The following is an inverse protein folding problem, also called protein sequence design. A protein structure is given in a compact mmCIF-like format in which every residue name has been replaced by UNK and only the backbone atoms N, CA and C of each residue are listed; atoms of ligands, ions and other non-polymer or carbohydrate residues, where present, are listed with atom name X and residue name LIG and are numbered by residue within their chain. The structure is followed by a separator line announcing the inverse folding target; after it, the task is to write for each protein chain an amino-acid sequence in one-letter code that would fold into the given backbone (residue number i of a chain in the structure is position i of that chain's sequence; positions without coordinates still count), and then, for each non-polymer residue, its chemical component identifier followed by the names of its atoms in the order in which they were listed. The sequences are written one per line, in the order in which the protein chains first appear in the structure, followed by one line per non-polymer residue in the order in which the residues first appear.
data_IF_711085612611
#
_entry.id   IF_711085612611
#
_cell.length_a   1.000
_cell.length_b   1.000
_cell.length_c   1.000
_cell.angle_alpha   90.00
_cell.angle_beta   90.00
_cell.angle_gamma   90.00
#
_symmetry.space_group_name_H-M   'P 1'
#
loop_
_entity.id
_entity.type
_entity.pdbx_description
1 polymer ?
#
# COMPACT_ATOMS: atom_id res chain seq x y z
N UNK A 1 -4.43 6.57 17.80
CA UNK A 1 -5.03 5.61 16.63
C UNK A 1 -5.34 6.95 16.03
N UNK A 2 -6.16 7.06 14.82
CA UNK A 2 -6.12 8.25 13.37
C UNK A 2 -7.34 8.30 13.74
N UNK A 3 -7.56 9.83 13.71
CA UNK A 3 -9.09 10.30 13.11
C UNK A 3 -8.61 10.86 12.44
N UNK A 4 -10.26 11.81 11.99
CA UNK A 4 -10.33 13.07 11.09
C UNK A 4 -9.02 13.13 9.73
N UNK A 5 -9.45 11.71 8.85
CA UNK A 5 -8.27 11.54 7.94
C UNK A 5 -8.34 12.39 7.13
N UNK A 6 -8.09 13.01 6.05
CA UNK A 6 -7.92 13.53 4.86
C UNK A 6 -6.72 13.47 4.02
N UNK A 7 -7.21 13.14 2.47
CA UNK A 7 -6.21 13.18 1.64
C UNK A 7 -6.21 14.45 1.16
N UNK A 8 -4.98 14.55 0.80
CA UNK A 8 -4.44 15.99 0.49
C UNK A 8 -3.55 15.65 -0.65
N UNK A 9 -3.20 16.66 -1.53
CA UNK A 9 -2.23 16.76 -2.46
C UNK A 9 -0.81 16.45 -2.23
N UNK A 10 -0.50 16.58 -0.59
CA UNK A 10 0.71 16.62 -0.28
C UNK A 10 0.94 15.45 0.21
N UNK A 11 -0.20 14.76 0.24
CA UNK A 11 -0.11 12.98 1.38
C UNK A 11 -1.45 12.65 2.08
N UNK A 12 -1.59 12.58 3.60
CA UNK A 12 -2.43 11.74 4.17
C UNK A 12 -2.26 12.61 5.43
N UNK A 13 -3.11 13.57 5.58
CA UNK A 13 -3.48 14.23 6.98
C UNK A 13 -4.50 13.55 8.21
N UNK A 14 -3.77 13.54 9.24
CA UNK A 14 -4.35 12.73 10.38
C UNK A 14 -4.40 12.91 11.84
N UNK A 15 -5.55 13.24 12.77
CA UNK A 15 -5.07 13.73 13.91
C UNK A 15 -4.70 12.13 14.46
N UNK A 16 -3.61 12.10 15.04
CA UNK A 16 -3.55 10.90 16.02
C UNK A 16 -4.00 11.40 17.25
N UNK A 17 -4.31 9.87 18.15
CA UNK A 17 -4.94 10.03 19.77
C UNK A 17 -4.07 9.04 19.98
N UNK A 18 -3.50 9.13 21.46
CA UNK A 18 -3.51 8.49 22.49
C UNK A 18 -3.87 8.44 23.50
N UNK A 19 -4.46 7.31 23.92
CA UNK A 19 -5.01 6.50 25.28
C UNK A 19 -6.01 7.57 25.26
N UNK A 20 -7.13 7.63 23.92
CA UNK A 20 -8.46 8.69 23.93
C UNK A 20 -7.98 10.23 23.66
N UNK A 21 -6.89 10.29 24.46
CA UNK A 21 -6.99 11.99 24.15
C UNK A 21 -5.91 12.76 22.88
N UNK A 22 -6.25 13.71 22.37
CA UNK A 22 -5.70 14.31 21.34
C UNK A 22 -4.53 14.82 21.36
N UNK A 23 -3.46 13.86 20.75
CA UNK A 23 -2.07 14.24 20.94
C UNK A 23 -1.17 15.44 19.81
N UNK A 24 -1.11 15.24 18.56
CA UNK A 24 -1.43 15.93 17.52
C UNK A 24 -1.79 15.66 16.07
N UNK A 25 -1.53 16.41 15.12
CA UNK A 25 -2.34 16.49 14.06
C UNK A 25 -0.71 16.52 13.35
N UNK A 26 -0.79 15.15 11.93
CA UNK A 26 0.65 14.84 11.61
C UNK A 26 -0.12 14.80 10.01
N UNK A 27 1.01 15.22 9.22
CA UNK A 27 1.21 15.00 7.65
C UNK A 27 1.82 13.82 7.28
N UNK A 28 1.98 12.70 6.61
CA UNK A 28 2.47 11.84 5.48
C UNK A 28 2.34 11.59 4.24
N UNK A 29 3.36 12.33 3.71
CA UNK A 29 3.56 12.07 1.81
C UNK A 29 3.19 10.95 1.16
N UNK A 30 2.92 9.89 2.02
CA UNK A 30 2.27 8.55 1.68
C UNK A 30 1.14 8.53 2.01
N UNK A 31 0.11 7.71 0.90
CA UNK A 31 -1.45 7.47 1.08
C UNK A 31 -1.88 5.81 1.26
N UNK A 32 -2.82 5.92 1.54
CA UNK A 32 -3.29 4.41 1.98
C UNK A 32 -3.76 4.66 3.31
N UNK A 33 -4.36 3.20 3.88
CA UNK A 33 -4.81 3.35 5.39
C UNK A 33 -3.48 2.84 5.95
N UNK A 34 -3.15 1.45 5.27
CA UNK A 34 -1.64 0.73 5.75
C UNK A 34 -0.58 1.67 6.04
N UNK A 35 -0.62 2.59 5.23
CA UNK A 35 0.75 3.36 6.09
C UNK A 35 0.52 4.69 6.89
N UNK A 36 -1.14 4.65 7.09
CA UNK A 36 -1.43 5.57 8.27
C UNK A 36 -0.76 4.55 9.41
N UNK A 37 -1.39 3.46 9.37
CA UNK A 37 -0.82 2.68 10.62
C UNK A 37 0.89 2.24 10.55
N UNK A 38 1.05 2.02 9.60
CA UNK A 38 2.92 1.97 9.98
C UNK A 38 3.25 3.58 10.26
N UNK A 39 2.59 5.10 10.01
CA UNK A 39 3.24 6.47 10.50
C UNK A 39 3.16 5.97 12.10
N UNK A 40 1.44 5.58 12.36
CA UNK A 40 1.14 5.24 13.84
C UNK A 40 2.05 4.17 14.51
N UNK A 41 2.62 3.61 14.08
CA UNK A 41 3.34 2.94 15.00
C UNK A 41 4.80 3.33 15.42
N UNK A 42 5.35 3.90 14.24
CA UNK A 42 6.34 4.83 14.61
C UNK A 42 6.11 5.97 15.49
N UNK A 43 5.10 6.49 15.33
CA UNK A 43 4.45 7.84 15.93
C UNK A 43 4.68 7.71 17.97
N UNK A 44 3.64 6.16 17.84
CA UNK A 44 3.70 5.78 19.42
C UNK A 44 4.99 5.26 19.92
N UNK A 45 6.10 4.78 18.84
CA UNK A 45 7.54 4.51 19.65
C UNK A 45 7.96 5.76 19.67
N UNK A 46 8.22 7.00 18.97
CA UNK A 46 8.71 7.61 19.62
C UNK A 46 7.90 8.81 20.68
N UNK A 47 6.63 8.81 20.68
CA UNK A 47 5.92 8.71 21.90
C UNK A 47 6.59 8.26 23.35
N UNK A 48 6.45 7.20 23.11
CA UNK A 48 6.99 6.39 24.39
C UNK A 48 8.43 6.70 25.00
N UNK A 49 9.31 6.89 23.43
CA UNK A 49 10.57 7.70 23.80
C UNK A 49 10.72 9.00 24.35
N UNK A 50 9.47 10.06 24.87
CA UNK A 50 9.35 11.33 24.78
C UNK A 50 10.17 12.23 23.63
N UNK A 51 10.22 11.74 22.56
CA UNK A 51 10.55 12.63 21.42
C UNK A 51 9.71 13.95 21.17
N UNK A 52 10.50 14.93 20.87
CA UNK A 52 9.87 16.25 20.87
C UNK A 52 9.30 15.82 19.09
N UNK A 53 8.08 15.89 19.72
CA UNK A 53 6.18 16.50 18.57
C UNK A 53 6.80 17.07 17.51
N UNK A 54 7.32 17.96 17.10
CA UNK A 54 7.62 18.79 16.34
C UNK A 54 8.46 18.10 15.38
N UNK A 55 9.77 17.15 15.84
CA UNK A 55 11.01 16.60 14.80
C UNK A 55 10.25 15.41 14.63
N UNK A 56 8.94 14.29 14.91
CA UNK A 56 8.43 13.57 14.58
C UNK A 56 7.63 13.86 13.64
N UNK A 57 7.30 15.09 13.64
CA UNK A 57 6.71 15.46 12.15
C UNK A 57 7.25 16.01 11.46
N UNK A 58 8.21 16.49 11.48
CA UNK A 58 9.63 17.29 9.97
C UNK A 58 10.35 15.76 9.86
N UNK A 59 10.20 14.83 10.34
CA UNK A 59 11.02 13.15 10.18
C UNK A 59 9.88 12.88 9.41
N UNK A 60 8.61 12.80 9.77
CA UNK A 60 7.71 11.99 9.20
C UNK A 60 7.71 12.60 7.71
N UNK A 61 6.92 14.20 7.54
CA UNK A 61 7.11 14.25 6.61
C UNK A 61 8.25 14.31 5.43
N UNK A 62 9.68 14.38 5.72
CA UNK A 62 10.79 13.54 4.65
C UNK A 62 10.82 12.48 4.30
N UNK A 63 10.25 11.42 5.16
CA UNK A 63 9.62 10.39 4.63
C UNK A 63 10.10 9.91 3.29
N UNK A 64 10.62 9.19 2.21
CA UNK A 64 11.22 9.21 1.03
C UNK A 64 10.33 7.40 0.86
N UNK A 65 9.97 7.88 -0.50
CA UNK A 65 9.26 6.44 -1.20
C UNK A 65 10.18 5.38 -1.23
N UNK A 66 10.22 4.16 -0.44
CA UNK A 66 11.04 2.69 -1.06
C UNK A 66 10.98 2.49 -2.58
N UNK A 67 11.81 2.24 -2.55
CA UNK A 67 11.66 1.18 -4.36
C UNK A 67 10.82 -0.10 -4.21
N UNK A 68 10.20 -0.07 -5.26
CA UNK A 68 8.95 -1.12 -5.16
C UNK A 68 7.91 -0.72 -4.12
N UNK A 69 7.68 0.31 -3.59
CA UNK A 69 6.18 0.37 -2.59
C UNK A 69 5.84 1.45 -2.99
N UNK A 70 4.61 1.24 -3.50
CA UNK A 70 3.61 2.46 -4.58
C UNK A 70 4.79 3.53 -4.66
N UNK A 71 5.59 2.73 -6.19
CA UNK A 71 7.22 3.84 -6.89
C UNK A 71 6.28 4.27 -7.99
N UNK A 72 6.21 5.68 -7.37
CA UNK A 72 5.43 5.89 -9.10
C UNK A 72 6.56 6.95 -10.41
N UNK A 73 6.20 6.54 -11.54
CA UNK A 73 6.61 6.99 -12.86
C UNK A 73 5.43 7.34 -13.25
N UNK A 74 5.86 9.00 -14.02
CA UNK A 74 4.87 9.63 -14.88
C UNK A 74 4.89 9.35 -16.43
N UNK A 75 4.13 8.94 -16.93
CA UNK A 75 4.79 8.47 -18.36
C UNK A 75 3.21 8.79 -19.41
N UNK A 76 3.76 10.61 -19.66
CA UNK A 76 2.45 11.29 -20.57
C UNK A 76 1.42 11.36 -19.48
N UNK A 77 0.28 10.96 -19.85
CA UNK A 77 -1.25 11.02 -19.39
C UNK A 77 -1.64 9.80 -17.88
N UNK A 78 -0.55 8.91 -18.06
CA UNK A 78 -0.69 7.88 -16.95
C UNK A 78 0.34 7.79 -15.95
N UNK A 79 0.12 7.19 -14.98
CA UNK A 79 0.89 6.91 -13.87
C UNK A 79 1.26 5.63 -13.60
N UNK A 80 2.52 5.33 -13.49
CA UNK A 80 2.76 3.65 -13.76
C UNK A 80 3.32 3.62 -11.76
N UNK A 81 2.81 2.78 -11.12
CA UNK A 81 3.28 2.04 -9.83
C UNK A 81 4.01 1.11 -10.21
N UNK A 82 5.15 1.03 -9.38
CA UNK A 82 5.57 -0.25 -9.49
C UNK A 82 5.52 -0.81 -7.90
N UNK A 83 5.08 -1.81 -7.50
CA UNK A 83 4.73 -1.89 -5.76
C UNK A 83 5.43 -3.87 -5.95
N UNK A 84 5.90 -4.14 -4.67
CA UNK A 84 6.26 -5.21 -4.37
C UNK A 84 5.15 -6.45 -3.90
N UNK A 85 3.69 -5.91 -3.66
CA UNK A 85 2.91 -6.26 -3.34
C UNK A 85 2.71 -7.62 -3.94
N UNK A 86 2.58 -8.87 -3.23
CA UNK A 86 2.61 -10.63 -3.53
C UNK A 86 1.71 -10.95 -2.34
N UNK A 87 1.52 -11.01 -1.70
CA UNK A 87 -0.04 -11.24 -0.43
C UNK A 87 -1.39 -10.45 -0.86
N UNK A 88 -2.52 -11.24 -0.85
CA UNK A 88 -3.67 -10.46 -1.42
C UNK A 88 -4.49 -8.93 -0.38
N UNK A 89 -3.88 -9.10 0.74
CA UNK A 89 -3.82 -7.89 1.41
C UNK A 89 -3.08 -6.88 1.28
N UNK A 90 -1.58 -6.84 0.55
CA UNK A 90 -1.04 -5.96 0.29
C UNK A 90 -1.35 -5.54 -1.12
N UNK A 91 -2.01 -6.40 -2.36
CA UNK A 91 -2.41 -5.51 -3.74
C UNK A 91 -3.86 -5.30 -3.25
N UNK A 92 -4.82 -5.81 -2.85
CA UNK A 92 -5.54 -4.71 -2.05
C UNK A 92 -5.22 -3.26 -1.48
N UNK A 93 -4.11 -3.46 -0.65
CA UNK A 93 -3.81 -2.24 0.17
C UNK A 93 -3.39 -1.45 -1.07
N UNK A 94 -2.95 -1.89 -2.14
CA UNK A 94 -1.67 -1.04 -3.29
C UNK A 94 -2.97 -0.26 -4.05
N UNK A 95 -4.08 -1.02 -4.20
CA UNK A 95 -5.17 -0.60 -5.24
C UNK A 95 -5.84 0.55 -4.34
N UNK A 96 -6.19 0.59 -3.18
CA UNK A 96 -6.77 1.16 -2.39
C UNK A 96 -6.06 2.58 -2.05
N UNK A 97 -4.64 2.50 -1.83
CA UNK A 97 -3.83 3.68 -2.00
C UNK A 97 -3.59 4.19 -3.62
N UNK A 98 -4.03 3.96 -4.64
CA UNK A 98 -4.22 4.03 -6.22
C UNK A 98 -5.33 4.85 -6.38
N UNK A 99 -6.74 4.50 -5.82
CA UNK A 99 -7.59 5.05 -5.94
C UNK A 99 -7.98 6.36 -4.99
N UNK A 100 -7.35 6.23 -4.05
CA UNK A 100 -7.74 7.67 -3.04
C UNK A 100 -6.44 8.63 -3.73
N UNK A 101 -5.39 8.37 -3.87
CA UNK A 101 -4.36 9.18 -4.49
C UNK A 101 -5.00 10.08 -5.79
N UNK A 102 -5.52 8.95 -6.78
CA UNK A 102 -6.09 9.24 -7.90
C UNK A 102 -7.71 8.92 -8.11
N UNK A 103 -8.27 9.67 -7.67
CA UNK A 103 -10.09 9.58 -7.89
C UNK A 103 -10.41 9.60 -8.74
N UNK A 104 -10.19 9.95 -10.40
CA UNK A 104 -10.55 10.36 -11.35
C UNK A 104 -9.78 9.29 -12.26
N UNK A 105 -8.67 8.86 -11.91
CA UNK A 105 -7.99 7.42 -12.58
C UNK A 105 -8.83 6.26 -12.60
N UNK A 106 -8.48 5.49 -13.61
CA UNK A 106 -8.91 4.05 -13.60
C UNK A 106 -8.16 3.04 -12.91
N UNK A 107 -7.87 2.00 -12.48
CA UNK A 107 -6.81 1.42 -11.58
C UNK A 107 -6.86 0.16 -12.36
N UNK A 108 -5.54 -0.13 -13.94
CA UNK A 108 -5.63 -1.21 -14.25
C UNK A 108 -4.05 -1.91 -13.30
N UNK A 109 -4.57 -3.32 -12.44
CA UNK A 109 -3.78 -3.93 -12.22
C UNK A 109 -3.21 -4.88 -13.38
N UNK A 110 -1.67 -4.98 -12.89
CA UNK A 110 -1.14 -6.15 -13.81
C UNK A 110 -0.42 -6.53 -12.81
N UNK A 111 -0.47 -8.30 -12.54
CA UNK A 111 0.24 -9.29 -11.61
C UNK A 111 0.83 -10.49 -12.14
N UNK A 112 1.72 -10.62 -11.41
CA UNK A 112 2.42 -11.52 -11.75
C UNK A 112 2.59 -12.84 -10.26
N UNK A 113 1.67 -13.76 -10.35
CA UNK A 113 1.83 -14.34 -9.39
C UNK A 113 2.90 -15.33 -9.14
N UNK A 114 3.26 -14.82 -7.95
CA UNK A 114 4.57 -15.73 -7.42
C UNK A 114 4.47 -17.15 -6.73
N UNK A 115 5.02 -18.13 -7.40
CA UNK A 115 4.81 -19.52 -6.49
C UNK A 115 3.47 -20.06 -6.98
N UNK A 116 3.40 -21.60 -7.50
CA UNK A 116 2.26 -22.02 -7.60
C UNK A 116 1.87 -22.33 -6.04
N UNK A 117 2.42 -22.65 -5.34
CA UNK A 117 1.36 -23.30 -4.15
C UNK A 117 0.95 -22.17 -3.42
N UNK A 118 1.40 -21.10 -3.21
CA UNK A 118 0.82 -20.00 -3.13
C UNK A 118 -0.10 -18.93 -3.40
N UNK A 119 -0.37 -19.41 -4.77
CA UNK A 119 -1.23 -19.02 -5.82
C UNK A 119 -2.83 -19.89 -5.28
N UNK A 120 -1.90 -21.25 -5.27
CA UNK A 120 -3.02 -21.92 -4.80
C UNK A 120 -3.78 -22.19 -3.59
N UNK A 121 -2.83 -21.87 -2.48
CA UNK A 121 -3.07 -21.58 -1.43
C UNK A 121 -4.11 -20.12 -0.63
N UNK A 122 -3.88 -19.21 -1.71
CA UNK A 122 -4.63 -17.60 -1.75
C UNK A 122 -5.70 -17.43 -2.96
N UNK A 123 -5.86 -18.61 -3.72
CA UNK A 123 -6.64 -18.41 -4.89
C UNK A 123 -7.67 -17.41 -5.17
N UNK A 124 -8.83 -17.50 -4.16
CA UNK A 124 -9.91 -16.69 -3.62
C UNK A 124 -9.22 -15.52 -3.35
N UNK A 125 -8.90 -15.74 -2.25
CA UNK A 125 -8.29 -14.16 -1.88
C UNK A 125 -7.67 -12.74 -2.63
N UNK A 126 -7.02 -13.92 -4.17
CA UNK A 126 -5.83 -13.30 -5.04
C UNK A 126 -7.65 -12.38 -6.06
N UNK A 127 -7.97 -13.68 -6.13
CA UNK A 127 -9.00 -13.03 -7.25
C UNK A 127 -10.22 -11.48 -6.45
N UNK A 128 -10.58 -11.68 -5.33
CA UNK A 128 -11.11 -11.27 -4.44
C UNK A 128 -10.16 -9.68 -4.32
N UNK A 129 -8.76 -9.94 -3.78
CA UNK A 129 -7.99 -8.79 -4.33
C UNK A 129 -7.90 -7.85 -5.21
N UNK A 130 -7.98 -8.37 -6.25
CA UNK A 130 -7.41 -7.97 -7.67
C UNK A 130 -8.86 -7.31 -8.64
N UNK A 131 -9.79 -7.98 -8.61
CA UNK A 131 -11.34 -7.92 -8.37
C UNK A 131 -11.25 -6.06 -8.10
N UNK A 132 -10.88 -5.73 -7.15
CA UNK A 132 -10.72 -4.05 -6.62
C UNK A 132 -10.37 -3.28 -7.20
N UNK A 133 -9.25 -3.47 -8.80
CA UNK A 133 -9.08 -2.92 -9.89
C UNK A 133 -10.14 -2.71 -10.51
N UNK A 134 -10.17 -1.67 -11.47
CA UNK A 134 -11.29 -1.43 -12.99
C UNK A 134 -10.97 -2.47 -13.75
N UNK A 135 -9.29 -2.85 -14.08
CA UNK A 135 -9.63 -3.82 -15.31
C UNK A 135 -8.01 -4.49 -14.62
N UNK A 136 -7.97 -5.90 -14.50
CA UNK A 136 -6.39 -7.22 -14.24
C UNK A 136 -6.45 -7.77 -15.56
N UNK A 137 -4.47 -7.39 -15.37
CA UNK A 137 -3.65 -8.37 -16.51
C UNK A 137 -3.16 -9.16 -15.96
N UNK A 138 -3.20 -10.59 -16.08
CA UNK A 138 -2.14 -11.55 -15.06
C UNK A 138 -1.28 -11.82 -16.20
N UNK A 139 0.10 -11.91 -15.59
CA UNK A 139 1.02 -12.55 -15.82
C UNK A 139 1.45 -13.97 -15.96
N UNK A 140 1.92 -14.88 -16.48
CA UNK A 140 2.41 -16.14 -16.27
C UNK A 140 2.97 -16.52 -14.97
N UNK A 141 2.33 -17.48 -14.11
CA UNK A 141 3.04 -17.97 -12.73
C UNK A 141 4.32 -17.90 -12.81
N UNK A 142 5.35 -17.13 -11.63
CA UNK A 142 6.50 -16.95 -11.48
C UNK A 142 7.00 -18.23 -11.12
N UNK A 143 7.20 -19.61 -11.23
CA UNK A 143 7.83 -20.33 -10.34
C UNK A 143 9.12 -20.33 -9.93
N UNK A 144 9.19 -21.09 -8.87
CA UNK A 144 10.86 -21.13 -7.92
C UNK A 144 11.31 -22.07 -8.34
N UNK A 145 12.44 -21.89 -7.97
CA UNK A 145 13.88 -23.03 -8.49
C UNK A 145 12.92 -24.48 -7.80
N UNK A 146 12.33 -24.67 -7.07
CA UNK A 146 11.77 -25.75 -6.38
C UNK A 146 10.62 -26.43 -6.52
N UNK A 147 9.59 -25.29 -7.60
CA UNK A 147 8.52 -25.86 -8.34
C UNK A 147 8.44 -24.93 -9.56
N UNK A 148 8.84 -25.92 -10.47
CA UNK A 148 8.91 -25.64 -12.19
C UNK A 148 7.69 -26.04 -12.92
N UNK A 149 6.63 -26.85 -12.13
CA UNK A 149 5.29 -26.83 -12.48
C UNK A 149 4.55 -27.13 -11.60
N UNK A 150 3.14 -26.55 -11.74
CA UNK A 150 2.01 -27.31 -11.20
C UNK A 150 0.59 -27.09 -12.25
N UNK A 151 -0.05 -27.81 -11.70
CA UNK A 151 -1.55 -27.89 -12.70
C UNK A 151 -2.19 -26.80 -12.58
N UNK A 152 -2.15 -25.26 -11.83
CA UNK A 152 -2.70 -24.70 -11.63
C UNK A 152 -2.26 -23.27 -12.63
N UNK A 153 -3.24 -22.54 -12.81
CA UNK A 153 -2.72 -21.90 -14.26
C UNK A 153 -3.65 -20.17 -13.64
N UNK A 154 -3.30 -19.12 -14.37
CA UNK A 154 -4.06 -17.99 -14.48
C UNK A 154 -5.42 -17.86 -15.59
N UNK A 155 -5.81 -19.18 -15.43
CA UNK A 155 -7.06 -19.15 -16.29
C UNK A 155 -7.93 -20.13 -15.34
N UNK A 156 -7.86 -20.71 -13.60
CA UNK A 156 -8.25 -21.20 -12.64
C UNK A 156 -8.83 -20.01 -11.87
#
# INVERSE_FOLDING_TARGET
YAKNIQITEKGTQFDVYIKGEFYDQFLSPQYGNHNILHALAVIAISYLENMNVENIKEALITLGGVKRRFNETKVSNQVLVDDYAHHPREISATIETARKKYPKKDVVAVFQPHTFSRTQAFLNEFAESLSKADQVFLCEIFGSIRENTGDLTIED
#
